data_IF_911222886455
#
_entry.id   IF_911222886455
#
_cell.length_a   1.000
_cell.length_b   1.000
_cell.length_c   1.000
_cell.angle_alpha   90.00
_cell.angle_beta   90.00
_cell.angle_gamma   90.00
#
_symmetry.space_group_name_H-M   'P 1'
#
loop_
_entity.id
_entity.type
_entity.pdbx_description
1 polymer ?
#
# COMPACT_ATOMS: atom_id res chain seq x y z
N UNK A 1 -6.93 -0.84 -6.54
CA UNK A 1 -6.45 -2.58 -7.39
C UNK A 1 -5.58 -2.98 -7.19
N UNK A 2 -4.15 -2.54 -7.21
CA UNK A 2 -2.76 -3.42 -7.19
C UNK A 2 -2.61 -4.06 -5.86
N UNK A 3 -3.14 -3.60 -4.79
CA UNK A 3 -2.87 -4.06 -3.61
C UNK A 3 -3.58 -5.65 -3.30
N UNK A 4 -4.82 -5.43 -4.38
CA UNK A 4 -5.89 -6.62 -4.25
C UNK A 4 -5.29 -7.82 -5.15
N UNK A 5 -4.95 -7.33 -6.49
CA UNK A 5 -4.05 -8.46 -7.16
C UNK A 5 -2.78 -8.92 -6.32
N UNK A 6 -2.26 -8.28 -5.55
CA UNK A 6 -1.31 -8.72 -4.49
C UNK A 6 -1.81 -10.19 -3.85
N UNK A 7 -3.11 -10.04 -3.05
CA UNK A 7 -3.18 -10.41 -2.63
C UNK A 7 -4.44 -11.84 -3.29
N UNK A 8 -4.65 -11.82 -4.67
CA UNK A 8 -4.65 -13.11 -5.08
C UNK A 8 -3.75 -13.64 -5.58
N UNK A 9 -2.62 -13.14 -5.93
CA UNK A 9 -1.28 -13.46 -6.44
C UNK A 9 -0.89 -14.64 -4.92
N UNK A 10 -0.79 -14.11 -4.02
CA UNK A 10 -0.36 -14.79 -2.72
C UNK A 10 -1.15 -15.97 -2.50
N UNK A 11 -3.12 -16.01 -2.55
CA UNK A 11 -3.80 -16.89 -2.93
C UNK A 11 -3.57 -18.08 -4.30
N UNK A 12 -3.01 -17.47 -5.50
CA UNK A 12 -2.70 -18.44 -6.34
C UNK A 12 -1.67 -19.21 -5.47
N UNK A 13 -0.65 -18.65 -5.55
CA UNK A 13 0.62 -19.03 -4.54
C UNK A 13 0.71 -20.23 -3.45
N UNK A 14 -1.10 -20.08 -2.99
CA UNK A 14 -1.30 -21.38 -1.96
C UNK A 14 -0.59 -20.54 -0.07
N UNK A 15 -0.52 -18.92 -0.51
CA UNK A 15 0.48 -18.68 0.42
C UNK A 15 -0.82 -17.77 1.30
N UNK A 16 -2.24 -18.41 1.72
CA UNK A 16 -3.30 -17.65 2.51
C UNK A 16 -2.49 -17.11 3.78
N UNK A 17 -1.67 -17.66 4.23
CA UNK A 17 -1.53 -16.90 6.02
C UNK A 17 -0.50 -15.39 5.44
N UNK A 18 -0.14 -15.19 4.29
CA UNK A 18 0.61 -14.12 3.60
C UNK A 18 -0.08 -13.17 2.99
N UNK A 19 -1.15 -14.02 2.18
CA UNK A 19 -2.46 -13.13 2.07
C UNK A 19 -3.30 -12.01 2.81
N UNK A 20 -3.64 -12.94 4.07
CA UNK A 20 -4.19 -12.88 5.10
C UNK A 20 -3.66 -11.53 6.01
N UNK A 21 -2.26 -11.60 5.94
CA UNK A 21 -1.31 -10.99 6.88
C UNK A 21 -1.40 -9.55 5.83
N UNK A 22 -1.08 -9.24 4.59
CA UNK A 22 -0.95 -8.37 3.91
C UNK A 22 -2.66 -7.94 3.54
N UNK A 23 -3.92 -8.40 3.88
CA UNK A 23 -5.11 -8.25 3.72
C UNK A 23 -5.29 -7.29 5.16
N UNK A 24 -4.91 -7.34 6.13
CA UNK A 24 -5.48 -6.88 7.28
C UNK A 24 -3.99 -5.57 7.46
N UNK A 25 -3.27 -5.54 7.03
CA UNK A 25 -2.32 -4.37 7.13
C UNK A 25 -2.94 -3.61 6.21
N UNK A 26 -3.47 -4.30 4.46
CA UNK A 26 -3.95 -2.99 3.83
C UNK A 26 -5.49 -2.40 4.34
N UNK A 27 -6.22 -2.92 5.09
CA UNK A 27 -7.50 -2.47 5.83
C UNK A 27 -6.64 -0.96 6.50
N UNK A 28 -5.53 -1.53 7.75
CA UNK A 28 -5.01 -0.54 8.34
C UNK A 28 -4.81 0.63 7.63
N UNK A 29 -3.61 0.68 7.08
CA UNK A 29 -3.14 1.78 5.99
C UNK A 29 -4.12 2.44 5.18
N UNK A 30 -4.87 1.88 4.60
CA UNK A 30 -6.40 2.27 3.71
C UNK A 30 -7.34 3.01 4.46
N UNK A 31 -7.72 2.34 5.89
CA UNK A 31 -8.28 3.06 6.63
C UNK A 31 -7.66 4.38 6.91
N UNK A 32 -6.73 4.72 7.46
CA UNK A 32 -6.17 5.73 8.11
C UNK A 32 -6.24 7.12 6.59
N UNK A 33 -5.38 5.96 5.73
CA UNK A 33 -5.18 7.32 3.96
C UNK A 33 -6.69 7.92 4.12
N UNK A 34 -8.03 6.90 3.79
CA UNK A 34 -9.20 7.32 3.94
C UNK A 34 -9.68 8.37 4.77
N UNK A 35 -9.42 7.91 6.46
CA UNK A 35 -9.98 9.12 7.34
C UNK A 35 -8.94 10.44 7.11
N UNK A 36 -7.87 10.19 6.95
CA UNK A 36 -7.07 11.59 6.64
C UNK A 36 -7.24 12.43 5.71
N UNK A 37 -7.56 11.81 4.83
CA UNK A 37 -8.35 12.87 3.19
C UNK A 37 -9.62 13.06 3.43
N UNK A 38 -10.83 12.65 4.47
CA UNK A 38 -12.01 12.72 4.95
C UNK A 38 -11.96 14.42 6.01
N UNK A 39 -10.56 14.30 6.90
CA UNK A 39 -10.27 15.17 7.56
C UNK A 39 -9.82 16.22 7.14
N UNK A 40 -9.12 16.28 5.54
CA UNK A 40 -8.88 17.13 4.78
C UNK A 40 -10.01 18.24 4.09
N UNK A 41 -10.56 16.98 3.31
CA UNK A 41 -11.45 17.68 2.47
C UNK A 41 -12.65 18.58 3.24
N UNK A 42 -13.16 18.12 4.92
CA UNK A 42 -13.41 18.24 5.50
C UNK A 42 -12.97 19.73 5.59
N UNK A 43 -11.79 20.31 5.94
CA UNK A 43 -10.82 21.27 6.34
C UNK A 43 -10.82 22.38 5.73
N UNK A 44 -10.98 21.95 4.24
CA UNK A 44 -11.27 23.04 2.75
C UNK A 44 -11.96 22.94 2.42
N UNK A 45 -13.45 23.13 3.31
CA UNK A 45 -14.70 23.12 3.08
C UNK A 45 -15.18 22.15 2.02
N UNK A 46 -14.96 21.09 1.66
CA UNK A 46 -15.69 20.18 0.92
C UNK A 46 -14.79 19.80 -0.71
N UNK A 47 -13.76 20.66 -0.72
CA UNK A 47 -13.07 21.17 -1.70
C UNK A 47 -12.39 19.63 -1.98
N UNK A 48 -12.29 18.84 -3.20
CA UNK A 48 -11.57 18.04 -3.52
C UNK A 48 -10.58 18.18 -4.41
N UNK A 49 -10.42 19.59 -5.01
CA UNK A 49 -9.35 20.04 -5.88
C UNK A 49 -8.25 20.40 -5.54
N UNK A 50 -7.37 19.16 -5.49
CA UNK A 50 -5.74 19.18 -5.14
C UNK A 50 -4.73 20.42 -5.72
N UNK A 51 -5.35 21.16 -7.09
CA UNK A 51 -4.81 22.23 -7.00
C UNK A 51 -4.89 23.75 -6.39
N UNK A 52 -6.21 23.77 -5.48
CA UNK A 52 -7.02 24.66 -4.58
C UNK A 52 -6.03 24.45 -2.62
N UNK A 53 -5.24 23.19 -2.87
CA UNK A 53 -4.45 23.07 -1.87
C UNK A 53 -3.57 23.42 -1.36
N UNK A 54 -2.78 23.63 -0.51
CA UNK A 54 -1.89 24.47 -0.18
C UNK A 54 -1.28 24.69 1.22
N UNK A 55 0.22 24.33 2.18
CA UNK A 55 0.40 25.03 3.17
C UNK A 55 -0.26 23.92 4.13
N UNK A 56 -0.91 23.11 4.02
CA UNK A 56 -1.88 22.04 5.07
C UNK A 56 -0.91 21.64 6.49
N UNK A 57 0.29 21.45 5.80
CA UNK A 57 0.99 20.39 6.93
C UNK A 57 0.75 21.31 8.07
N UNK A 58 1.18 23.18 8.35
CA UNK A 58 0.96 23.88 9.71
C UNK A 58 -0.51 23.13 10.19
N UNK A 59 -1.18 23.48 9.39
CA UNK A 59 -2.44 23.55 10.07
C UNK A 59 -3.08 22.19 10.35
N UNK A 60 -2.84 20.98 9.97
CA UNK A 60 -2.99 19.62 10.56
C UNK A 60 -2.19 18.74 10.42
N UNK A 61 -1.17 18.83 11.06
CA UNK A 61 0.41 18.37 11.35
C UNK A 61 0.15 16.57 11.84
N UNK A 62 -0.67 16.29 12.78
CA UNK A 62 -1.40 15.02 13.03
C UNK A 62 -1.99 14.29 11.55
N UNK A 63 -2.80 14.99 10.78
CA UNK A 63 -3.48 14.19 9.61
C UNK A 63 -2.41 13.81 8.54
N UNK A 64 -1.53 14.57 8.54
CA UNK A 64 -0.04 15.12 7.59
C UNK A 64 0.76 13.55 8.20
N UNK A 65 0.87 13.68 9.64
CA UNK A 65 1.98 12.61 10.27
C UNK A 65 1.42 11.39 9.73
N UNK A 66 -0.22 10.59 10.28
CA UNK A 66 -0.86 9.53 10.32
C UNK A 66 -0.83 9.36 7.97
N UNK A 67 -0.99 10.31 7.57
CA UNK A 67 -1.14 10.24 6.54
C UNK A 67 0.36 9.68 5.88
N UNK A 68 1.27 10.51 6.16
CA UNK A 68 2.73 10.19 5.61
C UNK A 68 2.76 8.56 5.97
N UNK A 69 2.82 8.53 7.37
CA UNK A 69 2.54 6.94 8.12
C UNK A 69 2.14 6.06 6.96
N UNK A 70 1.26 6.50 6.84
CA UNK A 70 -0.20 5.49 6.11
C UNK A 70 0.36 5.18 4.55
N UNK A 71 0.73 6.02 4.20
CA UNK A 71 1.72 6.41 2.83
C UNK A 71 2.85 5.92 2.36
N UNK A 72 3.85 5.67 3.38
CA UNK A 72 5.08 4.66 3.56
C UNK A 72 4.84 3.31 3.78
N UNK A 73 3.75 3.17 4.34
CA UNK A 73 3.33 1.41 4.69
C UNK A 73 3.06 0.91 2.99
N UNK A 74 1.60 1.80 2.74
CA UNK A 74 1.16 1.49 1.61
C UNK A 74 2.51 1.08 0.26
N UNK A 75 3.52 1.97 0.15
CA UNK A 75 4.45 1.83 -0.46
C UNK A 75 5.92 1.04 -0.39
N UNK A 76 5.50 0.30 0.86
CA UNK A 76 6.55 -1.15 1.50
C UNK A 76 7.77 -0.02 1.53
N UNK A 77 7.65 0.92 2.28
CA UNK A 77 8.98 1.33 2.89
C UNK A 77 9.59 0.77 3.62
N UNK A 78 10.71 0.19 3.73
CA UNK A 78 11.35 -0.27 4.68
C UNK A 78 11.26 -0.83 6.35
N UNK A 79 10.79 -1.36 7.02
CA UNK A 79 10.41 -1.06 8.47
C UNK A 79 9.30 -0.91 9.11
N UNK A 80 8.58 -1.01 7.78
CA UNK A 80 7.10 -0.39 7.51
C UNK A 80 5.84 -2.21 7.54
N UNK A 81 4.83 -2.17 8.25
CA UNK A 81 3.81 -3.59 7.62
C UNK A 81 3.80 -4.02 6.25
N UNK A 82 3.58 -3.32 5.49
CA UNK A 82 3.46 -2.86 4.12
C UNK A 82 4.78 -3.78 3.83
N UNK A 83 6.01 -2.98 3.77
CA UNK A 83 6.86 -3.80 3.44
C UNK A 83 7.15 -5.14 3.82
N UNK A 84 6.85 -5.77 5.05
CA UNK A 84 7.12 -7.38 5.50
C UNK A 84 6.16 -7.74 4.41
N UNK A 85 4.75 -7.46 4.13
CA UNK A 85 3.77 -7.96 4.08
C UNK A 85 4.14 -8.24 2.75
N UNK A 86 4.13 -7.41 2.08
CA UNK A 86 4.62 -7.29 0.30
C UNK A 86 6.09 -8.19 -0.42
N UNK A 87 7.18 -8.15 0.43
CA UNK A 87 8.22 -9.26 0.05
C UNK A 87 7.97 -10.32 0.20
N UNK A 88 7.04 -10.77 1.58
CA UNK A 88 7.21 -11.86 1.54
C UNK A 88 5.82 -13.00 0.72
N UNK A 89 5.62 -11.66 -0.33
CA UNK A 89 4.13 -12.26 -1.28
C UNK A 89 5.45 -12.42 -2.20
N UNK A 90 6.28 -11.52 -2.63
CA UNK A 90 7.06 -11.56 -3.59
C UNK A 90 8.14 -12.83 -3.86
N UNK A 91 8.83 -13.09 -2.69
CA UNK A 91 9.52 -14.37 -1.92
C UNK A 91 8.84 -15.33 -2.04
N UNK A 92 7.74 -15.74 -1.90
CA UNK A 92 6.81 -16.69 -2.18
C UNK A 92 6.30 -17.47 -3.67
N UNK A 93 6.53 -16.36 -4.21
CA UNK A 93 6.79 -16.71 -5.45
C UNK A 93 7.87 -17.10 -6.43
N UNK A 94 9.02 -16.58 -5.63
CA UNK A 94 10.45 -16.86 -6.23
C UNK A 94 10.73 -18.26 -5.71
N UNK A 95 10.09 -18.77 -4.51
CA UNK A 95 10.43 -19.88 -3.41
C UNK A 95 9.71 -20.67 -4.38
N UNK A 96 8.88 -21.03 -4.71
CA UNK A 96 8.13 -22.42 -6.05
C UNK A 96 9.38 -23.12 -6.67
N UNK A 97 10.41 -22.16 -6.82
CA UNK A 97 11.11 -22.70 -7.53
C UNK A 97 10.53 -23.72 -9.16
N UNK A 98 9.57 -23.17 -9.51
CA UNK A 98 9.27 -22.98 -11.09
C UNK A 98 9.43 -21.83 -11.84
N UNK A 99 9.40 -22.42 -13.29
CA UNK A 99 9.84 -20.87 -14.00
C UNK A 99 8.26 -20.18 -13.87
N UNK A 100 7.12 -20.39 -13.69
CA UNK A 100 5.91 -20.15 -13.80
C UNK A 100 6.06 -18.77 -12.23
N UNK A 101 6.50 -19.58 -11.22
CA UNK A 101 6.83 -18.73 -9.84
C UNK A 101 7.86 -17.79 -10.35
N UNK A 102 8.74 -17.95 -10.97
CA UNK A 102 10.14 -16.54 -11.63
C UNK A 102 8.87 -15.68 -12.21
N UNK A 103 8.34 -15.67 -13.18
CA UNK A 103 7.53 -15.10 -13.75
C UNK A 103 6.92 -13.89 -13.04
N UNK A 104 5.92 -14.99 -12.30
CA UNK A 104 4.91 -14.00 -11.19
C UNK A 104 6.11 -12.86 -10.37
N UNK A 105 6.96 -13.57 -9.90
CA UNK A 105 8.33 -12.89 -8.95
C UNK A 105 8.11 -11.41 -9.78
N UNK A 106 9.32 -11.81 -11.22
CA UNK A 106 9.07 -10.39 -11.59
C UNK A 106 7.89 -9.42 -11.92
N UNK A 107 6.49 -10.19 -12.28
CA UNK A 107 5.21 -9.01 -12.72
C UNK A 107 5.23 -8.99 -11.29
N UNK A 108 5.68 -9.27 -10.26
CA UNK A 108 4.88 -8.58 -8.90
C UNK A 108 5.56 -7.56 -8.72
N UNK A 109 7.14 -7.92 -8.56
CA UNK A 109 8.33 -6.71 -8.28
C UNK A 109 7.36 -5.31 -9.01
N UNK A 110 7.35 -5.55 -10.83
CA UNK A 110 7.30 -4.70 -11.49
C UNK A 110 5.98 -3.66 -11.22
N UNK A 111 5.01 -4.74 -10.75
CA UNK A 111 3.02 -3.90 -10.42
C UNK A 111 3.60 -3.22 -9.05
N UNK A 112 4.74 -3.66 -8.14
CA UNK A 112 5.11 -3.01 -6.48
C UNK A 112 5.82 -1.80 -6.90
N UNK A 113 6.88 -1.53 -8.11
CA UNK A 113 7.41 -0.22 -8.29
C UNK A 113 6.49 0.69 -9.05
N UNK A 114 5.00 0.11 -9.42
CA UNK A 114 4.25 0.99 -9.92
C UNK A 114 3.10 2.08 -8.78
N UNK A 115 3.07 1.06 -7.85
CA UNK A 115 2.58 1.73 -6.38
C UNK A 115 3.56 2.67 -6.12
N UNK A 116 4.63 2.68 -6.13
CA UNK A 116 5.32 3.41 -5.60
C UNK A 116 5.21 5.20 -6.62
N UNK A 117 5.37 4.84 -7.90
CA UNK A 117 5.17 5.98 -8.64
C UNK A 117 3.88 6.75 -8.86
N UNK A 118 2.46 5.83 -8.26
CA UNK A 118 1.64 6.46 -8.27
C UNK A 118 0.92 7.35 -7.07
N UNK A 119 1.51 7.77 -6.41
CA UNK A 119 1.76 8.21 -4.94
C UNK A 119 1.99 9.76 -5.28
#
# INVERSE_FOLDING_TARGET
>A
MSQLGMMVVAVGLSSYNTALFHLVNHAFYKALLFLGAGAVIHAVADNQDFRKYGGLKAFLPLTYSVMLIASLSLVAFPFMTGFYSKDFIIESAYGQYYFSGTAVYFVSTIGAMFTTLKL
#
